data_IF_768101577018
#
_entry.id   IF_768101577018
#
_cell.length_a   1.000
_cell.length_b   1.000
_cell.length_c   1.000
_cell.angle_alpha   90.00
_cell.angle_beta   90.00
_cell.angle_gamma   90.00
#
_symmetry.space_group_name_H-M   'P 1'
#
loop_
_entity.id
_entity.type
_entity.pdbx_description
1 polymer ?
#
# COMPACT_ATOMS: atom_id res chain seq x y z
N UNK A 1 -5.69 26.12 8.91
CA UNK A 1 -6.18 26.40 7.85
C UNK A 1 -5.74 25.37 6.94
N UNK A 2 -6.19 24.39 6.05
CA UNK A 2 -5.89 23.48 4.94
C UNK A 2 -5.54 24.50 3.72
N UNK A 3 -4.08 24.38 3.37
CA UNK A 3 -4.16 25.13 2.35
C UNK A 3 -5.01 24.30 1.65
N UNK A 4 -5.24 24.91 -0.06
CA UNK A 4 -6.15 24.29 -0.93
C UNK A 4 -5.42 23.43 -1.92
N UNK A 5 -3.97 23.36 -1.84
CA UNK A 5 -3.04 22.22 -1.91
C UNK A 5 -3.50 20.70 -1.87
N UNK A 6 -3.78 20.74 -0.50
CA UNK A 6 -4.64 19.37 0.13
C UNK A 6 -5.33 19.20 -0.18
N UNK A 7 -6.43 19.75 0.06
CA UNK A 7 -8.11 19.76 -0.61
C UNK A 7 -8.05 19.11 -2.18
N UNK A 8 -7.01 19.32 -3.14
CA UNK A 8 -7.37 19.13 -4.50
C UNK A 8 -6.71 17.41 -4.87
N UNK A 9 -5.33 16.82 -3.82
CA UNK A 9 -4.62 15.85 -4.47
C UNK A 9 -5.04 14.41 -3.98
N UNK A 10 -6.25 14.75 -3.11
CA UNK A 10 -6.57 13.12 -2.55
C UNK A 10 -7.96 12.53 -3.18
N UNK A 11 -8.15 11.47 -3.61
CA UNK A 11 -9.99 11.43 -4.01
C UNK A 11 -9.99 11.91 -5.95
N UNK A 12 -8.85 11.30 -6.42
CA UNK A 12 -8.77 11.65 -7.86
C UNK A 12 -9.49 10.44 -8.74
N UNK A 13 -10.36 11.16 -9.98
CA UNK A 13 -10.91 10.30 -10.41
C UNK A 13 -10.00 10.63 -11.99
N UNK A 14 -9.59 9.83 -12.92
CA UNK A 14 -8.92 10.07 -14.29
C UNK A 14 -9.87 9.62 -15.24
N UNK A 15 -10.44 10.68 -16.49
CA UNK A 15 -11.08 10.64 -17.30
C UNK A 15 -10.27 10.81 -18.70
N UNK A 16 -10.68 9.86 -19.77
CA UNK A 16 -10.23 10.42 -21.00
C UNK A 16 -11.17 11.49 -21.42
N UNK A 17 -10.14 12.38 -22.43
CA UNK A 17 -10.71 13.62 -22.88
C UNK A 17 -9.56 14.23 -24.31
N UNK A 18 -10.70 14.77 -24.97
CA UNK A 18 -9.73 15.30 -26.34
C UNK A 18 -9.47 16.88 -26.04
N UNK A 19 -8.73 17.46 -25.75
CA UNK A 19 -8.47 18.88 -26.20
C UNK A 19 -8.55 19.27 -27.54
N UNK A 20 -9.13 20.53 -27.81
CA UNK A 20 -9.81 20.58 -29.23
C UNK A 20 -9.37 22.15 -28.61
N UNK A 21 -8.38 23.18 -29.45
CA UNK A 21 -7.82 24.65 -28.55
C UNK A 21 -7.82 24.42 -27.42
N UNK A 22 -8.72 25.66 -26.72
CA UNK A 22 -8.73 26.03 -25.16
C UNK A 22 -9.65 25.27 -24.55
N UNK A 23 -10.16 23.74 -25.15
CA UNK A 23 -11.24 23.18 -25.10
C UNK A 23 -11.23 21.74 -24.60
N UNK A 24 -11.50 20.96 -23.60
CA UNK A 24 -12.11 20.15 -23.36
C UNK A 24 -13.00 19.70 -23.61
N UNK A 25 -13.17 18.60 -24.89
CA UNK A 25 -13.97 17.98 -25.21
C UNK A 25 -14.27 15.92 -25.27
N UNK A 26 -15.29 15.86 -25.19
CA UNK A 26 -15.24 14.29 -25.25
C UNK A 26 -15.69 13.65 -23.39
N UNK A 27 -15.97 15.02 -23.10
CA UNK A 27 -16.19 14.26 -21.80
C UNK A 27 -17.46 13.51 -21.13
N UNK A 28 -17.29 12.36 -20.04
CA UNK A 28 -18.37 11.56 -20.13
C UNK A 28 -18.86 12.28 -18.48
N UNK A 29 -20.19 12.65 -19.21
CA UNK A 29 -21.02 13.31 -17.79
C UNK A 29 -21.12 12.46 -16.79
N UNK A 30 -21.48 11.56 -17.15
CA UNK A 30 -21.84 10.23 -16.20
C UNK A 30 -21.07 10.21 -14.71
N UNK A 31 -19.91 9.95 -15.59
CA UNK A 31 -18.92 9.52 -14.90
C UNK A 31 -18.22 10.90 -13.90
N UNK A 32 -18.07 12.18 -14.17
CA UNK A 32 -18.31 13.75 -13.82
C UNK A 32 -18.91 13.83 -12.99
N UNK A 33 -20.28 13.33 -12.80
CA UNK A 33 -20.73 13.52 -12.05
C UNK A 33 -21.07 12.33 -10.90
N UNK A 34 -20.90 10.72 -11.17
CA UNK A 34 -20.53 10.67 -10.10
C UNK A 34 -19.05 10.33 -9.28
N UNK A 35 -17.98 10.92 -9.82
CA UNK A 35 -17.17 11.85 -9.02
C UNK A 35 -17.31 12.81 -8.19
N UNK A 36 -17.91 13.68 -8.67
CA UNK A 36 -18.81 14.67 -7.59
C UNK A 36 -19.54 14.45 -6.69
N UNK A 37 -20.57 13.44 -6.81
CA UNK A 37 -21.12 12.50 -5.76
C UNK A 37 -20.38 12.15 -4.58
N UNK A 38 -18.85 11.34 -5.00
CA UNK A 38 -18.18 10.70 -4.21
C UNK A 38 -17.02 11.85 -3.79
N UNK A 39 -17.33 13.13 -3.83
CA UNK A 39 -16.39 14.34 -3.41
C UNK A 39 -15.03 14.33 -4.34
N UNK A 40 -15.12 13.40 -5.02
CA UNK A 40 -13.31 12.87 -5.80
C UNK A 40 -13.02 14.13 -7.06
N UNK A 41 -11.98 14.71 -6.88
CA UNK A 41 -11.22 15.53 -7.81
C UNK A 41 -11.39 15.01 -8.62
N UNK A 42 -11.00 15.61 -10.51
CA UNK A 42 -10.84 14.60 -11.45
C UNK A 42 -9.84 15.01 -11.98
N UNK A 43 -8.80 13.85 -13.11
CA UNK A 43 -7.74 14.05 -13.63
C UNK A 43 -8.54 14.35 -15.35
N UNK A 44 -8.63 15.14 -16.06
CA UNK A 44 -9.04 14.89 -17.49
C UNK A 44 -7.35 14.65 -18.58
N UNK A 45 -7.41 13.47 -19.25
CA UNK A 45 -5.73 13.06 -19.97
C UNK A 45 -6.55 12.96 -21.30
N UNK A 46 -5.47 14.13 -22.28
CA UNK A 46 -5.59 13.52 -23.25
C UNK A 46 -4.36 13.26 -24.34
N UNK A 47 -4.48 11.79 -24.38
CA UNK A 47 -3.66 11.05 -24.66
C UNK A 47 -2.38 11.80 -26.41
N UNK A 48 -3.51 12.36 -26.80
CA UNK A 48 -3.14 12.51 -28.19
C UNK A 48 -2.26 13.44 -28.30
N UNK A 49 -2.18 14.63 -27.53
CA UNK A 49 -1.38 15.30 -27.21
C UNK A 49 -0.65 15.77 -25.65
N UNK A 50 -0.55 14.55 -25.26
CA UNK A 50 -0.04 14.65 -24.01
C UNK A 50 -0.35 15.56 -22.70
N UNK A 51 -1.34 16.25 -22.60
CA UNK A 51 -1.66 17.09 -21.66
C UNK A 51 -2.98 16.50 -20.61
N UNK A 52 -2.79 17.02 -19.64
CA UNK A 52 -3.82 16.80 -18.14
C UNK A 52 -3.96 18.22 -17.96
N UNK A 53 -5.20 17.62 -16.71
CA UNK A 53 -5.94 18.76 -16.23
C UNK A 53 -6.03 18.39 -14.81
N UNK A 54 -6.18 18.71 -13.47
CA UNK A 54 -6.71 18.06 -12.53
C UNK A 54 -7.78 19.63 -12.06
N UNK A 55 -9.08 18.94 -11.89
CA UNK A 55 -10.19 19.57 -11.76
C UNK A 55 -11.02 18.98 -9.99
N UNK A 56 -10.56 20.36 -9.17
CA UNK A 56 -11.17 19.90 -8.05
C UNK A 56 -12.85 19.42 -7.67
N UNK A 57 -12.50 18.56 -6.56
CA UNK A 57 -13.76 18.12 -6.43
C UNK A 57 -15.15 19.13 -6.17
N UNK A 58 -14.88 20.32 -5.51
CA UNK A 58 -15.81 21.25 -4.72
C UNK A 58 -16.51 22.23 -6.32
N UNK A 59 -15.53 21.84 -7.16
CA UNK A 59 -15.88 23.02 -8.57
C UNK A 59 -17.21 21.86 -9.21
N UNK A 60 -16.93 20.36 -9.03
CA UNK A 60 -18.17 19.60 -9.64
C UNK A 60 -19.06 19.52 -9.06
N UNK A 61 -19.55 20.25 -8.33
CA UNK A 61 -20.73 19.71 -7.74
C UNK A 61 -21.77 20.72 -8.11
N UNK A 62 -21.78 21.53 -8.94
CA UNK A 62 -22.73 22.26 -9.45
C UNK A 62 -23.43 21.10 -11.02
N UNK A 63 -23.05 20.16 -11.34
CA UNK A 63 -22.49 19.12 -11.93
C UNK A 63 -24.30 18.45 -11.52
N UNK A 64 -23.93 18.05 -10.28
CA UNK A 64 -24.93 17.00 -9.62
C UNK A 64 -26.34 18.04 -9.53
N UNK A 65 -26.45 19.04 -10.14
CA UNK A 65 -27.96 19.87 -9.95
C UNK A 65 -28.15 19.62 -11.94
N UNK A 66 -27.33 19.60 -12.72
CA UNK A 66 -27.69 19.72 -14.34
C UNK A 66 -28.40 17.92 -13.92
N UNK A 67 -29.47 18.12 -14.79
CA UNK A 67 -30.60 17.10 -15.36
C UNK A 67 -30.56 16.63 -16.14
N UNK A 68 -29.93 17.78 -17.65
CA UNK A 68 -30.02 17.48 -18.87
C UNK A 68 -28.78 17.09 -19.32
N UNK A 69 -28.65 15.59 -18.91
CA UNK A 69 -27.68 14.84 -19.77
C UNK A 69 -28.20 14.75 -21.44
N UNK A 70 -28.83 14.95 -21.57
CA UNK A 70 -29.24 15.26 -23.13
C UNK A 70 -28.59 16.53 -23.93
N UNK A 71 -28.79 17.40 -23.46
CA UNK A 71 -28.94 19.27 -23.62
C UNK A 71 -27.18 19.32 -24.03
N UNK A 72 -26.57 18.74 -23.80
CA UNK A 72 -24.72 19.36 -23.48
C UNK A 72 -24.06 17.87 -23.66
N UNK A 73 -23.77 17.50 -25.30
CA UNK A 73 -23.21 16.03 -25.56
C UNK A 73 -21.41 16.36 -25.21
N UNK A 74 -20.92 18.00 -25.10
CA UNK A 74 -19.64 18.41 -25.16
C UNK A 74 -19.76 19.29 -24.27
N UNK A 75 -19.56 19.15 -22.91
CA UNK A 75 -19.08 20.28 -22.09
C UNK A 75 -17.85 20.94 -22.25
N UNK A 76 -18.03 22.22 -22.33
CA UNK A 76 -16.74 22.56 -22.35
C UNK A 76 -15.84 23.34 -21.65
N UNK A 77 -15.09 22.62 -20.44
CA UNK A 77 -14.42 23.23 -19.63
C UNK A 77 -13.55 23.77 -20.18
N UNK A 78 -13.49 25.56 -20.07
CA UNK A 78 -12.65 26.71 -20.15
C UNK A 78 -11.32 26.42 -19.79
N UNK A 79 -10.01 26.61 -21.18
CA UNK A 79 -8.97 26.51 -20.41
C UNK A 79 -8.60 27.88 -20.45
N UNK A 80 -8.50 28.40 -18.98
CA UNK A 80 -7.45 29.83 -18.89
C UNK A 80 -6.03 29.85 -18.52
N UNK A 81 -4.48 29.65 -19.54
CA UNK A 81 -3.47 29.81 -19.23
C UNK A 81 -3.13 30.27 -17.84
N UNK A 82 -4.01 31.22 -17.41
CA UNK A 82 -3.61 32.00 -16.24
C UNK A 82 -3.72 31.46 -14.83
N UNK A 83 -4.71 30.09 -14.50
CA UNK A 83 -5.18 29.54 -13.50
C UNK A 83 -3.85 28.43 -13.43
N UNK A 84 -3.29 27.63 -14.63
CA UNK A 84 -2.43 26.75 -14.22
C UNK A 84 -0.66 28.10 -13.88
N UNK A 85 -0.51 28.99 -13.87
CA UNK A 85 0.38 29.62 -13.29
C UNK A 85 0.16 29.86 -11.73
N UNK A 86 -0.76 29.40 -11.08
CA UNK A 86 -0.97 29.71 -9.49
C UNK A 86 -0.71 28.84 -8.90
N UNK A 87 -0.49 27.39 -9.77
CA UNK A 87 -0.82 25.97 -8.79
C UNK A 87 0.62 25.73 -8.90
N UNK A 88 1.69 25.45 -7.90
CA UNK A 88 3.21 25.31 -8.52
C UNK A 88 3.57 23.80 -8.38
N UNK A 89 4.46 23.54 -9.49
CA UNK A 89 4.97 22.13 -10.29
C UNK A 89 5.47 21.04 -8.78
N UNK A 90 4.36 20.17 -9.22
CA UNK A 90 4.90 19.19 -8.63
C UNK A 90 6.34 18.53 -8.15
N UNK A 91 6.94 18.38 -7.19
CA UNK A 91 8.33 18.54 -7.42
C UNK A 91 8.72 16.85 -7.79
N UNK A 92 9.75 16.47 -8.33
CA UNK A 92 10.12 15.73 -9.03
C UNK A 92 10.17 13.95 -7.55
N UNK A 93 10.62 14.73 -6.18
CA UNK A 93 10.52 13.91 -4.99
C UNK A 93 8.90 13.43 -4.57
N UNK A 94 7.78 14.16 -4.80
CA UNK A 94 6.51 13.58 -4.86
C UNK A 94 6.18 12.82 -5.65
N UNK A 95 6.55 13.54 -7.29
CA UNK A 95 6.33 11.84 -7.91
C UNK A 95 6.73 10.91 -7.94
N UNK A 96 7.82 10.68 -7.09
CA UNK A 96 8.83 9.47 -6.88
C UNK A 96 8.02 9.32 -5.88
N UNK A 97 7.51 9.99 -4.66
CA UNK A 97 6.78 8.73 -3.49
C UNK A 97 5.54 8.44 -3.57
N UNK A 98 4.57 9.74 -4.91
CA UNK A 98 3.32 9.18 -5.64
C UNK A 98 3.23 8.10 -6.17
N UNK A 99 4.20 8.02 -6.74
CA UNK A 99 4.46 6.44 -7.82
C UNK A 99 4.90 5.12 -6.98
N UNK A 100 5.18 5.25 -5.43
CA UNK A 100 5.83 4.47 -4.49
C UNK A 100 4.28 4.24 -3.61
N UNK A 101 3.34 4.81 -3.09
CA UNK A 101 2.30 4.73 -1.93
C UNK A 101 1.29 4.83 -2.83
N UNK A 102 0.21 4.51 -1.97
CA UNK A 102 -1.13 4.82 -2.15
C UNK A 102 -1.24 5.83 -2.06
N UNK A 103 -2.34 6.86 -2.76
CA UNK A 103 -2.72 8.17 -2.26
C UNK A 103 -2.98 8.44 -0.53
N UNK A 104 -3.91 7.35 -0.12
CA UNK A 104 -4.51 7.23 1.02
C UNK A 104 -3.16 7.17 1.63
N UNK A 105 -1.98 6.73 1.91
CA UNK A 105 -0.88 6.69 2.68
C UNK A 105 0.33 7.91 2.46
N UNK A 106 -0.01 8.30 1.00
CA UNK A 106 1.08 9.75 0.84
C UNK A 106 0.26 10.87 1.89
N UNK A 107 -0.73 11.15 1.39
CA UNK A 107 -1.69 11.24 2.46
C UNK A 107 -1.50 11.68 3.55
N UNK A 108 -1.94 10.94 4.42
CA UNK A 108 -1.44 10.60 6.28
C UNK A 108 -0.07 10.45 6.40
N UNK A 109 0.68 10.45 6.23
CA UNK A 109 2.11 10.57 5.75
C UNK A 109 2.66 11.60 5.52
N UNK A 110 1.92 12.84 4.63
CA UNK A 110 2.41 14.01 3.75
C UNK A 110 3.65 14.76 4.23
N UNK A 111 3.03 15.15 5.82
CA UNK A 111 4.14 15.79 6.61
C UNK A 111 5.51 15.06 7.06
N UNK A 112 5.12 13.80 7.62
CA UNK A 112 6.47 12.93 7.80
C UNK A 112 7.01 12.97 6.99
N UNK A 113 6.87 12.86 5.76
CA UNK A 113 7.46 12.27 4.48
C UNK A 113 8.81 13.41 3.69
N UNK A 114 7.81 14.87 4.32
CA UNK A 114 8.73 15.98 4.05
C UNK A 114 9.61 16.38 5.20
N UNK A 115 10.04 15.72 6.22
CA UNK A 115 10.65 15.99 7.39
C UNK A 115 12.31 15.56 6.60
N UNK A 116 13.27 16.19 7.42
CA UNK A 116 14.91 16.16 7.12
C UNK A 116 14.89 14.45 7.69
N UNK A 117 13.99 14.06 8.73
CA UNK A 117 14.38 12.33 9.21
C UNK A 117 14.19 11.91 7.87
N UNK A 118 12.75 11.76 7.73
CA UNK A 118 12.38 10.86 6.40
C UNK A 118 13.20 10.97 5.41
N UNK A 119 14.05 12.03 4.66
CA UNK A 119 14.87 12.44 3.68
C UNK A 119 16.36 12.00 4.30
N UNK A 120 16.64 11.77 5.24
CA UNK A 120 17.87 10.97 5.96
C UNK A 120 18.15 9.69 5.93
N UNK A 121 16.33 9.09 6.09
CA UNK A 121 16.40 7.52 5.97
C UNK A 121 16.55 7.03 4.80
N UNK A 122 16.06 7.80 3.71
CA UNK A 122 16.38 7.21 2.13
C UNK A 122 17.61 7.62 1.87
N UNK A 123 18.62 8.90 2.52
CA UNK A 123 19.82 8.99 2.14
C UNK A 123 21.32 7.83 2.53
N UNK A 124 20.83 7.57 3.83
CA UNK A 124 21.57 6.37 4.42
C UNK A 124 20.67 5.10 3.47
N UNK A 125 19.84 4.45 3.72
CA UNK A 125 20.03 3.34 2.65
C UNK A 125 20.32 3.76 1.48
N UNK A 126 20.44 5.06 0.23
CA UNK A 126 21.08 5.01 -0.69
C UNK A 126 22.38 4.53 -0.40
N UNK A 127 22.89 5.34 0.43
CA UNK A 127 24.28 5.01 0.92
C UNK A 127 24.88 3.73 0.60
N UNK A 128 24.21 3.01 1.56
CA UNK A 128 24.03 1.79 1.98
C UNK A 128 24.61 0.82 0.78
N UNK A 129 23.47 0.89 -0.47
CA UNK A 129 23.31 0.41 -1.73
C UNK A 129 24.38 0.45 -2.60
N UNK A 130 24.99 1.56 -2.19
CA UNK A 130 26.76 2.02 -2.79
C UNK A 130 27.42 0.95 -2.51
N UNK A 131 27.93 0.78 -1.36
CA UNK A 131 28.33 -0.26 -0.26
C UNK A 131 28.25 -1.77 -0.78
N UNK A 132 26.87 -1.96 -0.61
CA UNK A 132 26.58 -3.52 -0.15
C UNK A 132 25.20 -3.91 -1.10
N UNK A 133 24.70 -4.83 -0.77
CA UNK A 133 23.57 -5.39 -1.26
C UNK A 133 22.76 -5.47 -0.78
N UNK A 134 21.62 -4.32 -0.84
CA UNK A 134 20.43 -3.91 0.48
C UNK A 134 18.93 -4.67 -0.68
N UNK A 135 18.23 -5.35 0.33
CA UNK A 135 17.15 -5.95 -0.16
C UNK A 135 15.96 -5.09 0.35
N UNK A 136 14.97 -5.35 -0.15
CA UNK A 136 14.38 -5.33 -1.54
C UNK A 136 15.38 -4.13 -2.53
N UNK A 137 15.05 -4.29 -3.83
CA UNK A 137 15.13 -3.14 -4.84
C UNK A 137 14.60 -1.89 -4.53
N UNK A 138 15.02 -0.76 -4.99
CA UNK A 138 14.84 -0.04 -5.03
C UNK A 138 13.03 0.21 -4.74
N UNK A 139 12.73 -0.29 -5.97
CA UNK A 139 11.65 0.29 -6.33
C UNK A 139 10.03 -0.62 -6.07
N UNK A 140 10.59 -1.81 -5.08
CA UNK A 140 10.01 -2.59 -4.11
C UNK A 140 9.93 -2.31 -2.74
N UNK A 141 10.72 -1.37 -2.36
CA UNK A 141 10.47 -1.20 -0.61
C UNK A 141 9.19 -0.69 0.12
N UNK A 142 8.67 -0.40 -1.10
CA UNK A 142 7.51 0.26 -0.23
C UNK A 142 6.05 -0.25 -0.76
N UNK A 143 6.49 -1.61 -1.25
CA UNK A 143 5.30 -1.89 -1.92
C UNK A 143 4.22 -2.81 -1.48
N UNK A 144 4.40 -2.55 0.32
CA UNK A 144 2.91 -2.97 1.02
C UNK A 144 1.95 -1.05 0.85
N UNK A 145 2.80 -0.55 1.10
CA UNK A 145 1.89 0.89 0.88
C UNK A 145 1.00 0.91 -0.49
N UNK A 146 1.01 0.31 -1.35
CA UNK A 146 0.18 0.23 -2.30
C UNK A 146 -1.17 -0.49 -1.77
N UNK A 147 -1.44 -0.65 -0.90
CA UNK A 147 -2.67 -1.28 -0.25
C UNK A 147 -3.39 0.07 -0.02
N UNK A 148 -4.64 0.18 -0.24
CA UNK A 148 -5.02 1.70 0.06
C UNK A 148 -5.82 1.11 2.21
N UNK A 149 -5.22 2.30 2.62
CA UNK A 149 -5.30 2.33 4.17
C UNK A 149 -6.52 2.52 4.68
N UNK A 150 -7.67 2.25 3.80
CA UNK A 150 -8.92 2.36 4.46
C UNK A 150 -9.31 0.57 4.43
N UNK A 151 -8.40 0.05 3.18
CA UNK A 151 -8.89 -1.65 3.32
C UNK A 151 -8.46 -2.57 4.19
N UNK A 152 -7.21 -2.27 5.11
CA UNK A 152 -6.43 -2.26 5.97
C UNK A 152 -7.36 -2.82 6.78
N UNK A 153 -7.74 -4.75 7.40
CA UNK A 153 -8.33 -4.55 8.38
C UNK A 153 -7.56 -5.03 9.47
N UNK A 154 -6.14 -6.12 8.78
CA UNK A 154 -5.42 -6.55 9.85
C UNK A 154 -4.23 -6.51 9.23
N UNK A 155 -3.13 -6.40 9.82
CA UNK A 155 -1.77 -6.47 9.90
C UNK A 155 -0.66 -7.54 10.84
N UNK A 156 0.05 -8.41 9.30
CA UNK A 156 1.11 -9.20 10.00
C UNK A 156 2.31 -8.15 9.49
N UNK A 157 3.34 -8.34 10.86
CA UNK A 157 4.21 -7.60 11.32
C UNK A 157 4.86 -8.83 11.59
N UNK A 158 6.73 -8.74 10.64
CA UNK A 158 7.50 -9.33 10.97
C UNK A 158 8.84 -8.32 10.79
N UNK A 159 10.19 -8.35 10.82
CA UNK A 159 11.55 -7.99 11.33
C UNK A 159 11.89 -7.27 10.21
N UNK A 160 11.84 -7.42 9.02
CA UNK A 160 12.78 -7.30 7.93
C UNK A 160 12.47 -8.20 7.11
N UNK A 161 13.15 -7.56 5.55
CA UNK A 161 12.86 -8.52 4.15
C UNK A 161 13.60 -10.16 4.47
N UNK A 162 13.24 -10.35 3.57
CA UNK A 162 13.99 -11.71 3.12
C UNK A 162 15.17 -11.86 2.28
N UNK A 163 16.43 -12.09 3.24
CA UNK A 163 17.55 -12.20 2.54
C UNK A 163 18.31 -13.15 1.51
N UNK A 164 17.59 -13.65 0.89
CA UNK A 164 17.83 -14.41 -0.15
C UNK A 164 17.48 -13.55 -1.69
N UNK A 165 18.34 -13.34 -2.68
CA UNK A 165 18.40 -12.66 -3.78
C UNK A 165 17.20 -12.94 -4.49
N UNK A 166 16.62 -11.68 -5.01
CA UNK A 166 15.70 -11.83 -5.72
C UNK A 166 14.22 -12.36 -5.07
N UNK A 167 14.16 -12.65 -4.04
CA UNK A 167 13.17 -13.40 -3.05
C UNK A 167 12.24 -11.85 -2.16
N UNK A 168 13.04 -10.93 -1.84
CA UNK A 168 12.01 -9.69 -1.25
C UNK A 168 11.27 -8.91 -1.91
N UNK A 169 10.55 -8.41 -1.80
CA UNK A 169 9.72 -7.64 -2.56
C UNK A 169 9.26 -6.22 -2.20
N UNK A 170 9.58 -6.18 -0.67
CA UNK A 170 9.05 -5.09 -0.05
C UNK A 170 7.51 -5.24 0.90
N UNK A 171 7.12 -6.85 0.46
CA UNK A 171 5.99 -6.86 1.56
C UNK A 171 5.90 -8.45 2.50
N UNK A 172 5.51 -8.37 3.22
CA UNK A 172 6.14 -9.58 4.62
C UNK A 172 5.81 -10.82 4.00
N UNK A 173 7.33 -11.86 3.48
CA UNK A 173 7.59 -13.01 2.93
C UNK A 173 6.53 -13.25 1.75
N UNK A 174 6.32 -12.56 1.11
CA UNK A 174 4.93 -12.37 0.39
C UNK A 174 6.63 -12.70 -1.03
N UNK A 175 6.85 -13.42 -1.41
CA UNK A 175 7.79 -13.78 -3.00
C UNK A 175 6.59 -13.38 -4.60
N UNK A 176 7.07 -12.50 -5.32
CA UNK A 176 6.64 -12.78 -6.89
C UNK A 176 6.75 -13.58 -7.29
N UNK A 177 5.15 -14.55 -7.76
CA UNK A 177 5.66 -15.30 -8.94
C UNK A 177 6.36 -15.42 -10.17
N UNK A 178 7.60 -14.51 -10.01
CA UNK A 178 8.84 -14.64 -10.66
C UNK A 178 8.30 -14.17 -12.11
N UNK A 179 8.76 -12.88 -12.39
CA UNK A 179 8.99 -12.59 -13.67
C UNK A 179 9.82 -12.63 -15.00
N UNK A 180 10.00 -14.13 -14.58
CA UNK A 180 10.49 -15.11 -15.46
C UNK A 180 9.29 -16.43 -15.17
N UNK A 181 9.09 -16.44 -16.44
CA UNK A 181 8.29 -17.74 -17.32
C UNK A 181 7.52 -18.26 -16.20
N UNK A 182 5.94 -17.71 -17.79
CA UNK A 182 4.87 -18.59 -17.29
C UNK A 182 4.27 -20.22 -17.28
N UNK A 183 5.86 -20.47 -16.89
CA UNK A 183 5.74 -22.16 -16.13
C UNK A 183 6.02 -22.46 -15.00
N UNK A 184 5.04 -22.72 -14.01
CA UNK A 184 5.14 -23.07 -12.76
C UNK A 184 5.26 -22.41 -11.24
N UNK A 185 5.61 -21.10 -11.39
CA UNK A 185 5.77 -19.81 -10.72
C UNK A 185 5.02 -19.65 -9.31
N UNK A 186 3.54 -20.49 -9.55
CA UNK A 186 2.38 -20.42 -8.04
C UNK A 186 2.33 -20.62 -6.99
N UNK A 187 3.67 -21.61 -7.37
CA UNK A 187 3.71 -22.88 -5.94
C UNK A 187 5.06 -22.35 -5.36
N UNK A 188 5.75 -21.30 -5.43
CA UNK A 188 7.30 -21.08 -4.94
C UNK A 188 6.41 -20.43 -3.89
N UNK A 189 6.83 -20.88 -2.30
CA UNK A 189 6.67 -20.24 -0.89
C UNK A 189 7.84 -20.02 -0.32
N UNK A 190 7.86 -18.93 0.35
CA UNK A 190 8.86 -18.70 1.55
C UNK A 190 8.67 -20.00 2.53
N UNK A 191 9.39 -20.29 3.32
CA UNK A 191 9.87 -21.58 3.95
C UNK A 191 8.83 -20.84 5.46
N UNK A 192 8.22 -19.58 5.20
CA UNK A 192 7.52 -19.09 6.11
C UNK A 192 6.07 -19.43 6.00
N UNK A 193 6.08 -18.81 5.03
CA UNK A 193 4.26 -19.04 4.16
C UNK A 193 4.22 -20.78 4.24
N UNK A 194 5.09 -22.01 3.76
CA UNK A 194 5.28 -22.97 3.77
C UNK A 194 4.68 -23.24 5.36
N UNK A 195 5.26 -22.83 6.62
CA UNK A 195 4.87 -23.68 7.95
C UNK A 195 3.55 -23.22 7.85
N UNK A 196 3.23 -21.81 7.92
CA UNK A 196 1.86 -20.91 8.39
C UNK A 196 0.61 -21.81 7.42
N UNK A 197 0.92 -22.07 6.24
CA UNK A 197 -0.09 -22.91 5.39
C UNK A 197 -0.07 -24.27 6.25
N UNK A 198 0.72 -25.13 6.31
CA UNK A 198 0.25 -26.32 6.81
C UNK A 198 0.01 -26.09 8.29
N UNK A 199 -0.06 -24.94 9.52
CA UNK A 199 -0.26 -24.61 10.05
C UNK A 199 -2.05 -24.24 10.17
N UNK A 200 -2.49 -23.21 9.35
CA UNK A 200 -3.63 -22.71 8.81
C UNK A 200 -4.68 -24.45 8.28
N UNK A 201 -3.85 -24.81 7.49
CA UNK A 201 -4.68 -26.06 6.96
C UNK A 201 -5.38 -26.96 7.98
N UNK A 202 -4.23 -27.29 9.32
CA UNK A 202 -4.32 -28.57 9.86
C UNK A 202 -5.42 -27.61 11.11
N UNK A 203 -5.39 -26.47 11.55
CA UNK A 203 -6.65 -25.94 12.44
C UNK A 203 -7.57 -25.52 12.13
N UNK A 204 -7.57 -25.34 10.67
CA UNK A 204 -8.79 -24.55 9.99
C UNK A 204 -9.63 -25.88 9.76
N UNK A 205 -8.95 -27.00 9.55
CA UNK A 205 -9.65 -28.61 9.03
C UNK A 205 -10.23 -28.31 7.63
N UNK A 206 -9.03 -27.58 6.39
CA UNK A 206 -9.18 -27.83 5.59
C UNK A 206 -8.46 -28.71 4.48
N UNK A 207 -8.93 -28.45 3.04
CA UNK A 207 -8.69 -29.54 2.47
C UNK A 207 -6.84 -29.43 2.43
N UNK A 208 -6.34 -30.52 2.21
CA UNK A 208 -5.12 -31.26 1.53
C UNK A 208 -4.37 -30.27 0.32
N UNK A 209 -5.63 -29.70 -0.53
CA UNK A 209 -5.17 -29.09 -1.70
C UNK A 209 -5.72 -27.30 -1.90
N UNK A 210 -5.78 -27.01 -0.37
CA UNK A 210 -6.20 -25.64 -0.25
C UNK A 210 -4.86 -24.85 0.12
N UNK A 211 -4.37 -23.86 -0.68
CA UNK A 211 -3.03 -23.43 -0.40
C UNK A 211 -3.00 -21.94 -0.42
N UNK A 212 -2.11 -21.68 0.38
CA UNK A 212 -1.90 -20.05 0.67
C UNK A 212 -0.31 -19.60 -0.56
N UNK A 213 -1.19 -18.74 -1.60
CA UNK A 213 -0.32 -18.23 -2.70
C UNK A 213 0.84 -17.86 -2.39
N UNK A 214 2.02 -17.99 -2.84
CA UNK A 214 2.99 -17.19 -2.50
C UNK A 214 3.43 -15.60 -2.74
N UNK A 215 2.62 -15.16 -3.20
CA UNK A 215 2.14 -13.92 -3.47
C UNK A 215 1.36 -13.13 -2.24
N UNK A 216 0.74 -13.95 -0.97
CA UNK A 216 -0.49 -13.72 -0.75
C UNK A 216 -1.21 -13.08 -1.05
N UNK A 217 -1.12 -13.20 -2.38
CA UNK A 217 -2.62 -11.82 -2.90
C UNK A 217 -3.97 -12.14 -1.89
N UNK A 218 -4.22 -13.87 -1.58
CA UNK A 218 -5.40 -14.15 -0.98
C UNK A 218 -5.57 -13.51 0.30
N UNK A 219 -4.47 -13.28 1.14
CA UNK A 219 -4.86 -12.42 2.16
C UNK A 219 -4.91 -10.87 1.98
N UNK A 220 -3.65 -10.39 0.72
CA UNK A 220 -3.80 -9.14 0.81
C UNK A 220 -5.02 -8.63 0.43
N UNK A 221 -5.88 -9.47 -0.62
CA UNK A 221 -7.23 -8.58 -1.05
C UNK A 221 -8.20 -8.61 -0.28
N UNK A 222 -8.16 -9.35 0.59
CA UNK A 222 -9.52 -9.59 2.06
C UNK A 222 -8.69 -8.92 3.12
N UNK A 223 -7.60 -7.35 3.20
CA UNK A 223 -7.33 -6.66 4.29
C UNK A 223 -6.09 -6.81 4.99
N UNK A 224 -5.62 -7.93 4.78
CA UNK A 224 -4.51 -7.94 5.58
C UNK A 224 -2.78 -7.19 4.98
N UNK A 225 -2.46 -6.45 5.65
CA UNK A 225 -1.69 -5.78 5.52
C UNK A 225 -0.07 -6.36 6.28
N UNK A 226 0.65 -6.49 5.01
CA UNK A 226 1.99 -7.45 5.43
C UNK A 226 3.27 -6.84 5.41
N UNK A 227 3.53 -5.98 6.43
CA UNK A 227 4.33 -4.96 7.08
C UNK A 227 5.72 -5.65 7.65
N UNK A 228 6.94 -4.66 7.11
CA UNK A 228 7.98 -5.39 8.18
C UNK A 228 8.26 -3.98 8.71
N UNK A 229 9.17 -4.60 9.97
CA UNK A 229 9.65 -3.42 11.16
C UNK A 229 10.69 -2.72 10.75
N UNK A 230 11.68 -3.20 9.47
CA UNK A 230 12.59 -3.06 8.82
C UNK A 230 12.49 -3.08 7.32
N UNK A 231 11.79 -1.98 6.35
CA UNK A 231 11.88 -2.18 4.70
C UNK A 231 13.25 -2.26 4.29
N UNK A 232 14.39 -2.55 4.96
CA UNK A 232 15.65 -2.94 4.28
C UNK A 232 16.29 -3.68 5.21
N UNK A 233 17.05 -4.94 4.24
CA UNK A 233 17.86 -5.35 4.94
C UNK A 233 19.45 -5.96 3.92
N UNK A 234 20.16 -6.74 4.84
CA UNK A 234 21.45 -6.72 3.80
C UNK A 234 21.23 -8.46 4.11
N UNK A 235 22.88 -9.29 3.87
CA UNK A 235 22.53 -10.75 4.59
C UNK A 235 21.92 -10.87 5.62
N UNK A 236 22.37 -9.91 6.70
CA UNK A 236 21.13 -10.04 8.06
C UNK A 236 20.11 -9.51 7.59
N UNK A 237 19.07 -9.63 7.85
CA UNK A 237 17.41 -9.19 7.41
C UNK A 237 17.32 -8.29 8.66
N UNK A 238 18.00 -8.02 9.86
CA UNK A 238 18.03 -7.04 10.93
C UNK A 238 18.91 -5.47 10.98
N UNK A 239 19.47 -5.94 10.02
CA UNK A 239 20.45 -4.87 9.88
C UNK A 239 19.93 -3.44 9.41
N UNK A 240 18.97 -3.10 8.97
CA UNK A 240 18.58 -2.07 8.85
C UNK A 240 17.52 -1.19 9.57
N UNK A 241 17.13 -2.08 11.03
CA UNK A 241 15.75 -2.35 11.56
C UNK A 241 15.59 -0.88 12.42
N UNK A 242 17.02 -0.13 13.10
CA UNK A 242 17.35 1.01 13.75
C UNK A 242 16.79 2.43 12.60
N UNK A 243 17.73 2.35 11.47
CA UNK A 243 17.42 3.01 10.41
C UNK A 243 15.61 3.52 10.17
N UNK A 244 14.80 2.26 9.94
CA UNK A 244 13.69 2.13 9.78
C UNK A 244 12.78 2.51 11.16
N UNK A 245 13.13 2.47 12.25
CA UNK A 245 12.52 2.42 13.68
C UNK A 245 11.77 4.05 13.37
N UNK A 246 12.49 4.71 13.36
CA UNK A 246 10.78 6.48 13.10
C UNK A 246 10.01 6.12 12.20
N UNK A 247 9.97 5.75 11.17
CA UNK A 247 9.11 5.92 9.52
C UNK A 247 8.36 4.74 10.67
N UNK A 248 8.80 3.68 10.88
CA UNK A 248 7.53 2.12 11.41
C UNK A 248 6.79 2.66 12.49
N UNK A 249 7.79 3.18 13.21
CA UNK A 249 6.77 4.19 14.43
C UNK A 249 5.66 4.71 13.96
N UNK A 250 5.62 5.80 13.04
CA UNK A 250 4.36 6.49 12.54
C UNK A 250 3.58 5.87 11.53
N UNK A 251 3.82 4.71 10.84
CA UNK A 251 2.79 3.51 10.54
C UNK A 251 2.15 3.25 11.56
N UNK A 252 2.57 2.96 12.95
CA UNK A 252 1.81 2.35 13.73
C UNK A 252 0.92 3.28 14.19
N UNK A 253 1.51 4.61 14.61
CA UNK A 253 0.37 5.65 14.68
C UNK A 253 -0.67 6.15 14.17
N UNK A 254 -0.55 5.94 12.38
CA UNK A 254 -1.55 5.88 11.58
C UNK A 254 -2.64 5.13 11.58
N UNK A 255 -1.76 3.61 11.90
CA UNK A 255 -2.89 2.15 12.00
C UNK A 255 -3.37 2.62 12.89
N UNK A 256 -2.67 2.98 14.53
CA UNK A 256 -3.82 3.37 15.99
C UNK A 256 -5.03 4.11 15.84
N UNK A 257 -5.16 4.97 14.64
CA UNK A 257 -6.12 6.00 14.54
C UNK A 257 -7.43 4.90 13.46
N UNK A 258 -7.12 3.75 13.48
CA UNK A 258 -8.44 2.79 12.80
C UNK A 258 -8.71 1.97 13.56
N UNK A 259 -10.08 1.82 13.48
CA UNK A 259 -10.97 1.12 14.81
C UNK A 259 -10.26 -0.79 14.36
N UNK A 260 -10.21 -1.08 15.79
CA UNK A 260 -10.40 -2.48 15.65
C UNK A 260 -9.82 -3.43 15.18
N UNK A 261 -8.33 -3.34 14.54
CA UNK A 261 -7.35 -4.22 13.86
C UNK A 261 -6.95 -5.47 14.34
N UNK A 262 -6.72 -6.11 13.86
CA UNK A 262 -6.37 -7.70 14.32
C UNK A 262 -4.84 -7.52 13.67
N UNK A 263 -3.73 -7.91 14.57
CA UNK A 263 -2.05 -7.73 14.23
C UNK A 263 -1.81 -9.31 14.70
N UNK A 264 -0.71 -9.78 13.89
CA UNK A 264 0.07 -10.92 14.15
C UNK A 264 1.43 -10.37 14.28
N UNK A 265 2.56 -10.46 15.37
CA UNK A 265 3.41 -9.83 15.28
C UNK A 265 4.29 -11.65 15.49
N UNK A 266 5.24 -11.46 14.64
CA UNK A 266 6.09 -12.32 14.46
C UNK A 266 7.47 -12.15 14.43
N UNK A 267 7.98 -12.62 15.35
CA UNK A 267 9.77 -12.98 16.82
C UNK A 267 9.76 -11.31 16.98
N UNK A 268 10.85 -11.49 17.71
CA UNK A 268 11.11 -10.68 18.85
C UNK A 268 10.80 -9.25 19.17
N UNK A 269 11.83 -9.04 17.26
CA UNK A 269 11.97 -7.38 17.09
C UNK A 269 10.45 -6.95 16.56
N UNK A 270 9.50 -7.57 16.10
CA UNK A 270 8.24 -7.33 15.81
C UNK A 270 7.37 -7.11 17.27
N UNK A 271 7.26 -8.09 18.33
CA UNK A 271 6.67 -8.30 19.37
C UNK A 271 6.75 -7.17 20.16
N UNK A 272 8.45 -6.23 19.89
CA UNK A 272 8.42 -4.82 20.90
C UNK A 272 7.53 -4.05 20.33
N UNK A 273 7.08 -4.19 19.07
CA UNK A 273 5.99 -3.50 18.62
C UNK A 273 5.10 -3.11 19.68
N UNK A 274 4.56 -4.51 20.13
CA UNK A 274 3.39 -4.52 21.02
C UNK A 274 2.60 -3.58 21.89
N UNK A 275 3.74 -2.66 22.59
CA UNK A 275 3.27 -1.79 23.72
C UNK A 275 3.49 -1.04 23.20
N UNK A 276 3.35 -0.69 21.57
CA UNK A 276 2.98 0.87 20.77
C UNK A 276 1.79 0.74 20.18
N UNK A 277 0.68 -0.18 19.89
CA UNK A 277 -0.47 -0.52 19.30
C UNK A 277 -1.31 -0.87 20.30
N UNK A 278 -2.29 0.06 20.29
CA UNK A 278 -3.83 0.80 20.90
C UNK A 278 -4.47 -0.90 21.22
N UNK A 279 -4.74 -0.27 22.42
CA UNK A 279 -5.75 -1.84 23.46
C UNK A 279 -6.76 -2.10 22.64
N UNK A 280 -7.46 -1.16 21.66
CA UNK A 280 -8.61 -1.03 21.08
C UNK A 280 -8.75 -2.33 20.03
N UNK A 281 -7.40 -2.44 19.69
CA UNK A 281 -6.84 -3.89 18.73
C UNK A 281 -7.04 -4.73 19.22
N UNK A 282 -6.67 -5.64 18.30
CA UNK A 282 -6.14 -7.62 18.87
C UNK A 282 -5.01 -7.82 18.39
N UNK A 283 -4.36 -8.59 19.28
CA UNK A 283 -3.05 -8.29 18.78
C UNK A 283 -2.62 -10.10 19.96
N UNK A 284 -1.83 -11.12 18.39
CA UNK A 284 -1.60 -12.09 18.81
C UNK A 284 0.05 -11.65 18.59
N UNK A 285 1.02 -12.62 19.46
CA UNK A 285 2.44 -12.72 19.04
C UNK A 285 2.76 -14.09 18.71
N UNK A 286 3.51 -14.35 17.99
CA UNK A 286 4.40 -15.98 17.31
C UNK A 286 5.75 -15.71 17.51
N UNK A 287 6.35 -16.81 17.93
CA UNK A 287 8.19 -16.63 17.42
C UNK A 287 8.34 -16.90 15.68
N UNK A 288 8.90 -16.54 15.61
CA UNK A 288 9.53 -16.49 14.29
C UNK A 288 9.10 -17.37 13.65
N UNK A 289 8.65 -17.76 11.99
CA UNK A 289 8.45 -19.22 11.86
C UNK A 289 9.53 -20.32 11.51
N UNK A 290 10.91 -19.64 10.73
CA UNK A 290 12.03 -20.24 10.72
C UNK A 290 12.82 -20.90 12.44
N UNK A 291 12.01 -19.92 13.38
CA UNK A 291 12.49 -20.51 15.11
C UNK A 291 12.13 -22.13 15.00
N UNK A 292 10.99 -22.41 14.37
CA UNK A 292 10.35 -23.84 14.70
C UNK A 292 10.94 -24.61 14.15
N UNK A 293 11.51 -24.78 12.61
CA UNK A 293 12.31 -25.29 11.59
C UNK A 293 13.82 -25.29 12.65
N UNK A 294 14.26 -24.32 13.01
CA UNK A 294 15.46 -24.26 13.11
C UNK A 294 15.64 -25.30 14.69
N UNK A 295 14.62 -25.03 15.21
CA UNK A 295 13.96 -26.43 16.74
C UNK A 295 13.83 -28.06 16.29
N UNK A 296 13.21 -27.97 14.83
CA UNK A 296 12.19 -29.57 14.73
C UNK A 296 11.53 -29.64 15.23
N UNK A 297 10.82 -28.55 15.31
CA UNK A 297 9.20 -28.24 16.25
C UNK A 297 8.14 -27.61 15.21
N UNK A 298 6.91 -28.45 15.23
CA UNK A 298 6.08 -27.97 14.48
C UNK A 298 4.99 -26.36 14.85
N UNK A 299 4.87 -25.94 13.71
CA UNK A 299 3.70 -24.31 14.04
C UNK A 299 2.16 -25.23 14.43
N UNK A 300 1.86 -25.36 15.81
CA UNK A 300 0.48 -25.55 15.94
C UNK A 300 -0.47 -24.89 16.97
N UNK A 301 -0.91 -23.74 15.89
CA UNK A 301 -1.55 -22.42 17.12
C UNK A 301 -3.07 -21.97 16.18
N UNK A 302 -4.12 -21.88 16.77
CA UNK A 302 -5.40 -21.28 16.31
C UNK A 302 -5.11 -20.12 16.47
N UNK A 303 -3.74 -19.32 16.41
CA UNK A 303 -3.89 -17.89 16.33
C UNK A 303 -4.02 -17.45 14.73
N UNK A 304 -4.10 -18.13 13.93
CA UNK A 304 -4.23 -17.40 12.29
C UNK A 304 -5.88 -18.13 11.98
N UNK A 305 -6.33 -19.05 12.86
CA UNK A 305 -8.35 -18.98 13.02
C UNK A 305 -8.88 -17.62 13.94
N UNK A 306 -8.37 -17.20 14.82
CA UNK A 306 -8.59 -16.61 15.86
C UNK A 306 -8.62 -15.13 15.07
N UNK A 307 -7.20 -14.70 14.14
CA UNK A 307 -7.38 -13.30 13.67
C UNK A 307 -8.13 -13.43 12.30
N UNK A 308 -7.91 -14.39 11.50
CA UNK A 308 -9.50 -14.79 10.35
C UNK A 308 -10.58 -14.28 10.85
N UNK A 309 -11.47 -14.85 12.25
CA UNK A 309 -12.53 -14.40 12.38
C UNK A 309 -12.63 -12.97 13.00
N UNK A 310 -11.69 -12.39 13.29
CA UNK A 310 -11.36 -11.16 13.57
C UNK A 310 -11.22 -9.72 12.70
N UNK A 311 -11.35 -10.24 11.31
CA UNK A 311 -11.06 -9.22 10.39
C UNK A 311 -11.89 -9.81 9.29
N UNK A 312 -12.73 -10.86 9.34
CA UNK A 312 -13.50 -11.92 8.56
C UNK A 312 -12.57 -12.36 7.11
N UNK A 313 -11.45 -12.86 7.52
CA UNK A 313 -11.01 -13.69 6.35
C UNK A 313 -11.68 -14.85 5.87
N UNK A 314 -12.11 -15.23 5.08
CA UNK A 314 -12.45 -16.41 4.03
C UNK A 314 -11.13 -17.47 3.55
N UNK A 315 -11.58 -18.77 3.97
CA UNK A 315 -10.44 -19.49 3.79
C UNK A 315 -11.16 -20.56 2.26
N UNK A 316 -12.29 -19.99 1.77
CA UNK A 316 -12.61 -20.64 0.61
C UNK A 316 -11.83 -20.63 -0.17
N UNK A 317 -12.03 -21.50 -1.45
CA UNK A 317 -11.17 -21.29 -2.63
C UNK A 317 -11.18 -20.39 -3.58
#
# INVERSE_FOLDING_TARGET
MLSLETALTENVTYLRADLVGDRWTGLPVGDLQQAARQGQNVMLVDASVRKNILYPAFLLEELCGCTDAGQYPHMSLAHSDSDMNQLPPISNYDWELLSRFHGSWYTALYDYLHTDEFKQILRDISQLRKKETVFPDVHQMFAAFLMPLQKIKGVWMGPGPLNQPGLANGRLWAIDGGGRLWTKSSLYKSVEISLIQECIRKTANLSFNWELRGDLVNLTQQGVFLLQAGLTGNKSPLAHLSIWKPFTQQIVTILNNRPGLGWILFGSDAQSWHSAINPDHAVWTLSHPLQYVRQGISLDTDVFVQFAEQIGISYDD
#
